data_IF_553635124560
#
_entry.id   IF_553635124560
#
_cell.length_a   1.000
_cell.length_b   1.000
_cell.length_c   1.000
_cell.angle_alpha   90.00
_cell.angle_beta   90.00
_cell.angle_gamma   90.00
#
_symmetry.space_group_name_H-M   'P 1'
#
loop_
_entity.id
_entity.type
_entity.pdbx_description
1 polymer ?
#
# COMPACT_ATOMS: atom_id res chain seq x y z
N UNK A 1 -1.17 -13.82 -12.22
CA UNK A 1 -0.11 -14.01 -12.02
C UNK A 1 0.47 -14.70 -12.92
N UNK A 2 2.12 -14.22 -13.58
CA UNK A 2 2.18 -14.68 -14.65
C UNK A 2 3.69 -14.30 -15.08
N UNK A 3 4.77 -15.08 -15.24
CA UNK A 3 5.51 -15.27 -15.17
C UNK A 3 6.85 -16.23 -15.37
N UNK A 4 8.04 -16.19 -15.87
CA UNK A 4 9.23 -16.76 -16.03
C UNK A 4 9.68 -17.50 -14.80
N UNK A 5 9.53 -18.92 -14.16
CA UNK A 5 10.27 -19.14 -13.45
C UNK A 5 11.57 -19.31 -13.44
N UNK A 6 12.50 -17.97 -12.69
CA UNK A 6 13.66 -17.70 -12.69
C UNK A 6 14.65 -19.01 -11.88
N UNK A 7 14.04 -20.13 -10.68
CA UNK A 7 14.91 -20.74 -10.91
C UNK A 7 14.26 -21.64 -9.36
N UNK A 8 14.63 -22.59 -9.18
CA UNK A 8 13.80 -23.83 -8.77
C UNK A 8 14.81 -24.58 -7.81
N UNK A 9 14.49 -25.04 -6.33
CA UNK A 9 15.35 -25.09 -5.31
C UNK A 9 15.10 -26.52 -5.16
N UNK A 10 14.15 -27.44 -5.57
CA UNK A 10 13.92 -28.77 -5.22
C UNK A 10 13.93 -29.67 -6.24
N UNK A 11 13.74 -30.85 -6.09
CA UNK A 11 13.51 -31.67 -7.06
C UNK A 11 12.17 -33.43 -7.08
N UNK A 12 12.17 -33.83 -7.49
CA UNK A 12 11.11 -35.04 -7.25
C UNK A 12 11.70 -36.25 -6.33
N UNK A 13 10.88 -36.38 -5.12
CA UNK A 13 11.76 -37.27 -4.33
C UNK A 13 12.44 -36.26 -3.04
N UNK A 14 12.72 -35.16 -3.41
CA UNK A 14 12.74 -34.61 -2.17
C UNK A 14 12.30 -33.86 -1.04
N UNK A 15 12.83 -34.61 0.29
CA UNK A 15 11.52 -34.21 1.66
C UNK A 15 12.06 -32.69 1.60
N UNK A 16 10.79 -32.08 1.36
CA UNK A 16 10.74 -30.09 1.90
C UNK A 16 10.31 -29.96 3.45
N UNK A 17 10.01 -29.24 4.16
CA UNK A 17 9.59 -28.64 5.17
C UNK A 17 8.86 -27.74 4.72
N UNK A 18 7.83 -27.56 5.82
CA UNK A 18 6.70 -26.81 5.71
C UNK A 18 6.92 -24.99 5.92
N UNK A 19 6.24 -24.15 4.76
CA UNK A 19 7.12 -23.24 4.34
C UNK A 19 8.36 -23.12 3.56
N UNK A 20 9.11 -24.04 3.25
CA UNK A 20 10.31 -23.87 2.48
C UNK A 20 10.18 -23.13 1.25
N UNK A 21 10.71 -23.01 0.41
CA UNK A 21 10.82 -21.65 -0.59
C UNK A 21 11.19 -23.01 -1.97
N UNK A 22 10.47 -23.47 -2.87
CA UNK A 22 10.46 -24.39 -3.88
C UNK A 22 10.92 -23.93 -5.18
N UNK A 23 10.10 -22.90 -5.36
CA UNK A 23 9.91 -21.85 -7.00
C UNK A 23 10.27 -20.65 -6.84
N UNK A 24 11.00 -20.38 -7.45
CA UNK A 24 11.15 -18.62 -7.34
C UNK A 24 10.54 -17.96 -8.80
N UNK A 25 9.92 -17.02 -9.13
CA UNK A 25 9.45 -16.84 -10.16
C UNK A 25 9.85 -15.52 -10.40
N UNK A 26 10.35 -15.13 -11.84
CA UNK A 26 11.08 -13.56 -12.09
C UNK A 26 10.06 -12.73 -11.23
N UNK A 27 10.34 -12.00 -10.29
CA UNK A 27 9.66 -11.25 -9.55
C UNK A 27 10.76 -9.26 -9.82
N UNK A 28 11.61 -8.99 -10.82
CA UNK A 28 12.13 -7.98 -10.80
C UNK A 28 10.79 -6.84 -11.00
N UNK A 29 9.89 -6.88 -11.71
CA UNK A 29 8.79 -6.17 -12.33
C UNK A 29 8.33 -5.79 -10.97
N UNK A 30 7.92 -7.26 -10.04
CA UNK A 30 7.15 -6.62 -9.01
C UNK A 30 7.71 -6.01 -7.79
N UNK A 31 8.78 -6.14 -7.52
CA UNK A 31 9.66 -5.25 -6.96
C UNK A 31 9.86 -4.35 -6.59
N UNK A 32 9.75 -3.66 -8.52
CA UNK A 32 9.76 -2.54 -9.18
C UNK A 32 8.60 -2.00 -8.80
N UNK A 33 7.11 -2.84 -8.95
CA UNK A 33 5.97 -2.38 -8.98
C UNK A 33 5.22 -2.08 -7.09
N UNK A 34 6.31 -2.82 -6.51
CA UNK A 34 6.08 -2.48 -4.83
C UNK A 34 7.01 -0.93 -3.99
N UNK A 35 7.68 -0.52 -5.13
CA UNK A 35 8.74 0.15 -4.58
C UNK A 35 8.40 1.21 -4.96
N UNK A 36 8.00 1.23 -6.36
CA UNK A 36 6.89 2.46 -6.91
C UNK A 36 5.70 3.01 -5.97
N UNK A 37 4.78 1.46 -5.58
CA UNK A 37 3.67 1.64 -4.59
C UNK A 37 3.92 2.64 -3.28
N UNK A 38 5.42 2.49 -2.74
CA UNK A 38 5.67 2.79 -1.93
C UNK A 38 6.46 3.87 -1.84
N UNK A 39 7.04 4.30 -2.52
CA UNK A 39 6.93 5.93 -3.01
C UNK A 39 5.79 6.78 -3.20
N UNK A 40 4.61 6.19 -3.35
CA UNK A 40 3.37 7.07 -3.83
C UNK A 40 2.60 7.25 -2.15
N UNK A 41 2.57 6.14 -1.75
CA UNK A 41 2.62 6.51 -0.44
C UNK A 41 2.67 6.95 0.63
N UNK A 42 4.58 7.36 0.46
CA UNK A 42 5.27 8.29 0.89
C UNK A 42 5.16 9.31 0.99
N UNK A 43 4.66 10.19 -0.51
CA UNK A 43 3.99 11.34 -1.11
C UNK A 43 3.03 12.13 -0.51
N UNK A 44 2.09 10.96 -0.56
CA UNK A 44 0.46 10.78 0.00
C UNK A 44 0.98 11.24 1.45
N UNK A 45 1.47 10.36 2.36
CA UNK A 45 1.70 10.93 4.13
C UNK A 45 2.37 12.09 3.50
N UNK A 46 3.22 12.65 3.12
CA UNK A 46 3.89 13.69 2.89
C UNK A 46 2.80 15.13 2.74
N UNK A 47 1.92 14.73 1.81
CA UNK A 47 0.58 15.85 1.21
C UNK A 47 -0.36 15.83 2.66
N UNK A 48 -0.73 14.73 3.60
CA UNK A 48 -1.06 14.84 5.21
C UNK A 48 -0.58 15.37 6.04
N UNK A 49 0.82 15.33 5.75
CA UNK A 49 1.82 16.27 7.36
C UNK A 49 1.43 17.71 6.75
N UNK A 50 1.57 18.10 5.74
CA UNK A 50 1.65 19.75 5.03
C UNK A 50 -0.06 20.26 5.35
N UNK A 51 -0.84 19.72 5.10
CA UNK A 51 -2.17 20.07 5.16
C UNK A 51 -2.84 20.05 6.62
N UNK A 52 -1.93 19.08 7.49
CA UNK A 52 -2.18 19.03 9.22
C UNK A 52 -1.19 20.26 9.52
N UNK A 53 -0.63 20.74 9.06
CA UNK A 53 0.00 22.46 9.18
C UNK A 53 -0.54 23.14 9.03
N UNK A 54 -1.07 23.67 7.52
CA UNK A 54 -2.52 23.91 7.22
C UNK A 54 -3.88 24.55 8.17
N UNK A 55 -4.14 23.26 8.74
CA UNK A 55 -5.40 23.19 9.27
C UNK A 55 -4.68 23.90 10.80
N UNK A 56 -3.39 23.42 11.17
CA UNK A 56 -2.67 24.07 12.28
C UNK A 56 -2.93 25.69 12.86
N UNK A 57 -2.87 25.97 11.58
CA UNK A 57 -2.71 27.44 11.29
C UNK A 57 -4.25 28.22 11.07
N UNK A 58 -5.26 27.71 9.71
CA UNK A 58 -6.59 28.07 10.05
C UNK A 58 -7.10 28.03 11.30
N UNK A 59 -6.86 26.92 12.12
CA UNK A 59 -7.16 26.71 13.64
C UNK A 59 -7.27 27.84 14.68
N UNK A 60 -5.69 28.09 14.88
CA UNK A 60 -5.01 29.32 15.22
C UNK A 60 -5.55 30.96 15.26
N UNK A 61 -5.92 30.98 13.67
CA UNK A 61 -6.51 31.84 13.28
C UNK A 61 -7.80 32.37 13.73
N UNK A 62 -8.72 30.94 14.04
CA UNK A 62 -9.90 31.20 14.22
C UNK A 62 -10.30 31.32 15.68
N UNK A 63 -9.41 30.52 16.33
CA UNK A 63 -9.44 30.72 18.15
C UNK A 63 -9.03 32.04 18.18
N UNK A 64 -7.78 33.32 17.58
CA UNK A 64 -7.99 34.40 17.54
C UNK A 64 -8.56 35.29 17.27
N UNK A 65 -9.88 34.66 16.15
CA UNK A 65 -10.70 35.69 15.74
C UNK A 65 -11.69 35.47 16.78
N UNK A 66 -12.13 34.20 16.80
CA UNK A 66 -13.34 34.12 18.33
C UNK A 66 -13.00 34.76 19.84
N UNK A 67 -11.48 35.34 20.02
CA UNK A 67 -11.00 36.12 21.32
C UNK A 67 -11.53 37.05 21.33
N UNK A 68 -11.08 37.79 19.85
CA UNK A 68 -11.35 39.02 19.06
C UNK A 68 -12.60 40.15 19.12
N UNK A 69 -13.48 39.49 19.16
CA UNK A 69 -15.10 39.49 18.68
C UNK A 69 -15.86 39.16 19.72
N UNK A 70 -15.15 38.80 21.47
CA UNK A 70 -16.01 38.91 22.44
C UNK A 70 -15.65 40.24 22.90
N UNK A 71 -14.43 40.64 22.46
CA UNK A 71 -13.52 42.01 22.81
C UNK A 71 -14.68 43.08 21.50
N UNK A 72 -14.98 43.11 20.76
CA UNK A 72 -15.96 43.58 19.65
C UNK A 72 -14.59 44.29 18.63
N UNK A 73 -13.60 43.60 18.84
CA UNK A 73 -12.24 43.90 17.93
C UNK A 73 -12.39 43.55 16.09
N UNK A 74 -13.12 42.56 15.98
CA UNK A 74 -13.63 41.92 14.44
C UNK A 74 -15.14 42.02 13.94
N UNK A 75 -15.36 41.81 13.05
CA UNK A 75 -16.13 41.58 12.70
C UNK A 75 -17.16 40.24 12.53
N UNK A 76 -18.48 39.93 12.69
CA UNK A 76 -19.01 38.54 12.42
C UNK A 76 -18.43 38.12 11.25
N UNK A 77 -18.30 39.00 10.08
CA UNK A 77 -17.95 38.79 8.78
C UNK A 77 -16.53 37.71 8.86
N UNK A 78 -15.78 38.52 9.79
CA UNK A 78 -14.53 38.01 9.84
C UNK A 78 -14.25 36.89 10.39
N UNK A 79 -14.76 36.42 11.44
CA UNK A 79 -14.95 35.37 12.18
C UNK A 79 -15.78 34.11 11.24
N UNK A 80 -16.61 34.25 10.80
CA UNK A 80 -17.09 33.29 9.97
C UNK A 80 -16.67 33.35 8.57
N UNK A 81 -15.81 33.74 8.17
CA UNK A 81 -14.53 33.50 6.60
C UNK A 81 -13.48 32.51 7.71
N UNK A 82 -13.15 32.78 8.73
CA UNK A 82 -12.27 32.18 9.49
C UNK A 82 -12.51 31.24 9.59
N UNK A 83 -13.69 30.59 10.04
CA UNK A 83 -14.29 29.29 10.49
C UNK A 83 -14.53 28.84 9.09
N UNK A 84 -15.26 29.11 7.85
CA UNK A 84 -15.39 28.55 6.77
C UNK A 84 -14.17 27.88 6.16
N UNK A 85 -12.95 28.80 6.55
CA UNK A 85 -11.03 28.74 6.03
C UNK A 85 -10.93 27.15 6.87
N UNK A 86 -10.83 27.39 8.43
CA UNK A 86 -10.73 26.09 8.94
C UNK A 86 -11.55 24.79 8.41
N UNK A 87 -12.85 25.03 8.50
CA UNK A 87 -13.42 24.10 7.87
C UNK A 87 -12.83 23.32 6.66
N UNK A 88 -13.15 24.09 5.63
CA UNK A 88 -12.20 24.13 4.59
C UNK A 88 -11.20 23.14 4.15
N UNK A 89 -10.24 23.59 5.39
CA UNK A 89 -8.47 23.01 5.62
C UNK A 89 -9.01 21.61 6.03
N UNK A 90 -9.99 21.40 7.40
CA UNK A 90 -10.12 20.02 7.67
C UNK A 90 -10.56 19.59 6.71
N UNK A 91 -11.86 19.48 5.70
CA UNK A 91 -12.54 18.44 4.91
C UNK A 91 -11.00 17.73 3.48
N UNK A 92 -10.34 19.07 3.54
CA UNK A 92 -9.19 18.42 2.55
C UNK A 92 -7.95 17.70 3.45
N UNK A 93 -8.26 17.73 4.63
CA UNK A 93 -7.30 17.21 5.30
C UNK A 93 -7.84 15.49 5.13
N UNK A 94 -9.37 15.60 5.58
CA UNK A 94 -9.90 13.85 5.61
C UNK A 94 -9.63 13.32 4.02
N UNK A 95 -9.62 14.11 2.94
CA UNK A 95 -9.56 13.79 1.42
C UNK A 95 -7.87 13.21 1.32
N UNK A 96 -7.20 14.13 1.83
CA UNK A 96 -5.68 13.03 1.64
C UNK A 96 -5.28 12.16 2.43
N UNK A 97 -6.12 11.98 3.40
CA UNK A 97 -6.28 10.89 4.53
C UNK A 97 -6.85 9.75 3.78
N UNK A 98 -7.77 9.93 3.50
CA UNK A 98 -8.21 8.62 2.15
C UNK A 98 -7.72 8.30 0.78
N UNK A 99 -6.93 9.24 0.12
CA UNK A 99 -5.95 9.15 -0.78
C UNK A 99 -4.45 8.16 0.10
N UNK A 100 -4.74 8.43 1.21
CA UNK A 100 -3.00 7.58 1.94
C UNK A 100 -3.40 6.43 1.98
N UNK A 101 -5.15 5.97 2.59
CA UNK A 101 -5.72 4.79 2.81
C UNK A 101 -5.79 4.05 1.17
N UNK A 102 -5.86 4.80 -0.03
CA UNK A 102 -6.20 3.86 -1.17
C UNK A 102 -4.50 3.97 -1.52
N UNK A 103 -3.10 3.84 -1.29
CA UNK A 103 -2.21 4.26 -1.28
C UNK A 103 -1.69 3.09 -0.41
N UNK A 104 -1.98 3.13 0.58
CA UNK A 104 -1.34 1.87 1.76
C UNK A 104 -2.10 0.88 0.84
N UNK A 105 -2.96 0.39 0.31
CA UNK A 105 -4.11 -1.08 -0.10
C UNK A 105 -3.36 -1.35 -1.75
N UNK A 106 -2.92 -0.24 -2.76
CA UNK A 106 -2.14 -0.28 -3.17
C UNK A 106 -0.98 -0.94 -3.43
N UNK A 107 -0.18 -0.63 -2.30
CA UNK A 107 1.14 -1.19 -1.33
C UNK A 107 0.99 -2.60 -1.54
N UNK A 108 0.08 -3.25 -0.79
CA UNK A 108 -0.31 -4.26 0.24
C UNK A 108 -0.49 -5.29 -0.91
N UNK A 109 -1.53 -4.85 -2.01
CA UNK A 109 -1.70 -5.46 -3.47
C UNK A 109 -0.38 -5.64 -3.85
N UNK A 110 0.37 -4.69 -3.86
CA UNK A 110 2.28 -5.27 -4.71
C UNK A 110 2.82 -5.82 -3.78
N UNK A 111 2.96 -6.26 -2.74
CA UNK A 111 3.31 -6.77 -1.66
C UNK A 111 2.79 -8.36 -1.80
N UNK A 112 1.61 -8.20 -1.70
CA UNK A 112 1.41 -9.52 -1.98
C UNK A 112 1.26 -10.05 -3.15
N UNK A 113 1.51 -9.37 -4.57
CA UNK A 113 1.91 -9.98 -5.69
C UNK A 113 3.19 -10.52 -5.60
N UNK A 114 4.10 -9.57 -5.06
CA UNK A 114 5.41 -10.08 -5.16
C UNK A 114 5.60 -11.71 -4.01
N UNK A 115 4.78 -11.69 -3.13
CA UNK A 115 4.71 -12.48 -2.16
C UNK A 115 4.24 -13.90 -2.85
N UNK A 116 3.16 -13.72 -3.78
CA UNK A 116 2.99 -14.99 -4.34
C UNK A 116 3.95 -15.21 -6.19
N UNK A 117 5.10 -14.36 -6.25
CA UNK A 117 6.53 -14.69 -6.93
C UNK A 117 7.15 -15.90 -6.34
N UNK A 118 6.88 -16.36 -4.95
CA UNK A 118 8.07 -17.05 -4.53
C UNK A 118 6.66 -18.45 -3.54
N UNK A 119 7.10 -19.40 -4.09
CA UNK A 119 6.22 -20.47 -4.17
C UNK A 119 6.99 -21.40 -3.31
N UNK A 120 5.79 -21.64 -1.83
CA UNK A 120 6.20 -22.50 -1.08
C UNK A 120 5.69 -23.46 -0.59
N UNK A 121 6.29 -24.55 0.01
CA UNK A 121 5.62 -25.87 0.92
C UNK A 121 4.25 -25.65 1.59
N UNK A 122 3.24 -25.42 1.61
CA UNK A 122 1.97 -25.76 2.60
C UNK A 122 2.37 -26.35 3.96
N UNK A 123 2.84 -27.45 3.91
CA UNK A 123 3.27 -28.26 4.57
C UNK A 123 4.57 -29.34 4.58
N UNK A 124 5.27 -30.12 5.46
CA UNK A 124 6.52 -31.06 5.37
C UNK A 124 6.12 -32.81 5.17
N UNK A 125 6.70 -32.84 3.77
CA UNK A 125 6.26 -34.08 3.21
C UNK A 125 7.20 -34.63 1.48
N UNK A 126 7.35 -35.28 0.70
CA UNK A 126 8.12 -35.44 0.00
C UNK A 126 7.58 -34.92 -1.72
N UNK A 127 8.15 -34.35 -2.12
CA UNK A 127 7.65 -34.21 -3.77
C UNK A 127 7.20 -35.30 -4.53
N UNK A 128 6.10 -35.47 -4.95
CA UNK A 128 5.19 -36.69 -5.55
C UNK A 128 5.68 -36.20 -6.80
N UNK A 129 5.77 -35.40 -7.34
CA UNK A 129 5.54 -35.06 -8.66
C UNK A 129 6.21 -33.37 -9.16
N UNK A 130 6.98 -33.37 -10.04
CA UNK A 130 7.53 -31.94 -10.46
C UNK A 130 7.00 -31.77 -11.82
N UNK A 131 5.81 -30.77 -12.44
CA UNK A 131 5.91 -30.55 -13.79
C UNK A 131 6.41 -29.33 -14.14
N UNK A 132 7.24 -28.57 -13.48
CA UNK A 132 8.15 -27.59 -13.75
C UNK A 132 9.20 -27.15 -14.48
N UNK A 133 9.80 -26.44 -15.07
CA UNK A 133 11.28 -26.39 -15.17
C UNK A 133 11.48 -25.14 -15.92
N UNK A 134 12.82 -24.68 -14.83
CA UNK A 134 13.53 -23.07 -15.08
C UNK A 134 13.08 -22.89 -16.78
N UNK A 135 12.62 -21.24 -16.56
CA UNK A 135 12.65 -20.62 -17.91
C UNK A 135 10.85 -20.98 -18.22
N UNK A 136 10.15 -21.69 -17.87
CA UNK A 136 8.84 -22.07 -18.18
C UNK A 136 8.01 -20.89 -17.87
N UNK A 137 6.98 -20.35 -18.70
CA UNK A 137 6.19 -19.46 -18.39
C UNK A 137 4.61 -20.52 -17.90
N UNK A 138 4.64 -20.06 -16.22
CA UNK A 138 3.72 -19.98 -15.89
C UNK A 138 2.22 -18.63 -15.79
N UNK A 139 0.98 -19.47 -15.44
CA UNK A 139 0.02 -18.41 -15.39
C UNK A 139 -0.67 -19.26 -14.29
N UNK A 140 -1.40 -18.41 -13.72
CA UNK A 140 -2.41 -18.92 -12.48
C UNK A 140 -3.56 -19.68 -13.06
N UNK A 141 -4.14 -19.92 -14.44
CA UNK A 141 -4.99 -20.51 -14.82
C UNK A 141 -4.50 -21.80 -14.45
N UNK A 142 -3.10 -22.55 -14.13
CA UNK A 142 -2.94 -23.92 -14.22
C UNK A 142 -2.93 -24.76 -13.07
N UNK A 143 -3.76 -23.80 -11.98
CA UNK A 143 -3.50 -24.70 -10.64
C UNK A 143 -4.85 -25.13 -10.14
N UNK A 144 -5.68 -25.06 -11.13
CA UNK A 144 -7.43 -26.18 -10.94
C UNK A 144 -7.84 -27.42 -11.55
N UNK A 145 -6.36 -28.05 -11.54
CA UNK A 145 -6.72 -29.74 -12.55
C UNK A 145 -5.54 -30.51 -11.99
N UNK A 146 -5.74 -31.58 -10.71
CA UNK A 146 -5.25 -32.70 -11.00
C UNK A 146 -6.54 -33.31 -10.00
N UNK A 147 -7.72 -33.72 -10.28
CA UNK A 147 -8.24 -35.23 -10.02
C UNK A 147 -6.90 -36.31 -10.06
#
# INVERSE_FOLDING_TARGET
MDGYIAKLHVDKGDLVKANQLLVEIDHTDYVHAMNQARANLAAARANVSRQEATVRNAKLTLDRMQALIKDQFVSQQDLDTAQVNFDTAVAQLESLRAQVKQMEVALAQAETNLAYSYIRAPFAGFIAERNLDPGAYVTSATASTST
#
